data_IF_225844736747
#
_entry.id   IF_225844736747
#
_cell.length_a   1.000
_cell.length_b   1.000
_cell.length_c   1.000
_cell.angle_alpha   90.00
_cell.angle_beta   90.00
_cell.angle_gamma   90.00
#
_symmetry.space_group_name_H-M   'P 1'
#
loop_
_entity.id
_entity.type
_entity.pdbx_description
1 polymer ?
#
# COMPACT_ATOMS: atom_id res chain seq x y z
N UNK A 1 25.83 -50.83 25.28
CA UNK A 1 26.06 -49.77 24.05
C UNK A 1 27.36 -49.61 24.05
N UNK A 2 28.26 -48.85 25.02
CA UNK A 2 29.38 -48.70 25.01
C UNK A 2 30.41 -49.71 24.64
N UNK A 3 30.72 -50.95 24.80
CA UNK A 3 31.28 -51.97 24.51
C UNK A 3 31.40 -51.91 23.00
N UNK A 4 30.08 -51.69 22.22
CA UNK A 4 30.27 -51.90 21.42
C UNK A 4 30.91 -51.47 20.02
N UNK A 5 30.84 -49.69 20.80
CA UNK A 5 31.61 -49.04 20.28
C UNK A 5 33.48 -48.50 20.45
N UNK A 6 33.74 -49.72 21.85
CA UNK A 6 35.15 -49.34 21.75
C UNK A 6 35.98 -51.12 21.03
N UNK A 7 35.08 -51.95 21.11
CA UNK A 7 35.28 -53.04 20.20
C UNK A 7 35.14 -52.71 18.59
N UNK A 8 34.81 -51.54 18.11
CA UNK A 8 34.34 -50.55 16.49
C UNK A 8 34.90 -49.30 16.55
N UNK A 9 36.33 -49.39 16.93
CA UNK A 9 36.50 -48.13 16.76
C UNK A 9 36.14 -47.09 15.24
N UNK A 10 36.16 -47.91 13.76
CA UNK A 10 36.01 -47.47 12.82
C UNK A 10 34.36 -46.87 12.85
N UNK A 11 33.95 -47.88 13.25
CA UNK A 11 32.40 -47.37 13.14
C UNK A 11 31.82 -46.07 14.54
N UNK A 12 32.50 -45.95 15.49
CA UNK A 12 32.34 -44.89 15.52
C UNK A 12 32.51 -43.79 15.56
N UNK A 13 33.88 -43.63 14.58
CA UNK A 13 34.45 -42.50 13.73
C UNK A 13 33.73 -41.98 12.82
N UNK A 14 33.22 -42.91 11.80
CA UNK A 14 32.52 -42.89 10.61
C UNK A 14 30.85 -42.17 11.28
N UNK A 15 30.13 -42.86 12.50
CA UNK A 15 29.14 -42.16 12.69
C UNK A 15 29.17 -40.97 13.61
N UNK A 16 30.45 -40.95 13.73
CA UNK A 16 30.68 -39.32 14.73
C UNK A 16 31.16 -37.75 13.73
N UNK A 17 31.57 -38.35 12.46
CA UNK A 17 31.81 -37.77 11.20
C UNK A 17 30.37 -37.33 10.04
N UNK A 18 29.53 -38.55 10.55
CA UNK A 18 28.17 -38.26 9.91
C UNK A 18 26.83 -37.47 10.45
N UNK A 19 27.16 -37.42 11.92
CA UNK A 19 26.71 -36.57 12.82
C UNK A 19 27.05 -35.06 13.08
N UNK A 20 28.57 -34.64 12.48
CA UNK A 20 29.31 -33.78 12.35
C UNK A 20 29.04 -33.09 11.27
N UNK A 21 28.82 -33.67 10.25
CA UNK A 21 28.51 -33.29 8.53
C UNK A 21 27.04 -32.95 8.88
N UNK A 22 26.36 -33.76 9.19
CA UNK A 22 24.73 -32.78 9.66
C UNK A 22 24.37 -32.42 10.34
N UNK A 23 25.21 -32.12 11.03
CA UNK A 23 25.18 -30.90 12.61
C UNK A 23 25.53 -29.51 11.19
N UNK A 24 26.80 -29.69 10.83
CA UNK A 24 27.13 -28.60 9.68
C UNK A 24 26.03 -28.29 8.91
N UNK A 25 25.83 -29.24 7.92
CA UNK A 25 24.75 -28.49 6.99
C UNK A 25 23.31 -28.08 7.87
N UNK A 26 23.41 -28.64 9.14
CA UNK A 26 21.93 -28.26 9.69
C UNK A 26 22.19 -26.51 10.22
N UNK A 27 23.28 -26.48 10.65
CA UNK A 27 23.47 -24.85 11.21
C UNK A 27 23.54 -23.81 10.13
N UNK A 28 23.80 -24.31 8.85
CA UNK A 28 24.07 -23.53 7.95
C UNK A 28 22.45 -23.50 7.28
N UNK A 29 21.89 -23.88 7.67
CA UNK A 29 19.88 -23.73 7.25
C UNK A 29 19.27 -23.32 8.30
N UNK A 30 19.83 -23.09 9.48
CA UNK A 30 19.14 -22.75 10.15
C UNK A 30 18.72 -20.94 10.15
N UNK A 31 17.78 -20.62 10.04
CA UNK A 31 17.57 -19.65 10.09
C UNK A 31 17.82 -18.10 11.07
N UNK A 32 18.01 -17.23 10.56
CA UNK A 32 18.70 -16.14 11.68
C UNK A 32 17.85 -15.28 11.68
N UNK A 33 17.26 -15.16 12.78
CA UNK A 33 16.07 -13.54 12.96
C UNK A 33 17.08 -12.57 13.81
N UNK A 34 16.80 -11.65 13.61
CA UNK A 34 17.83 -10.39 14.53
C UNK A 34 17.39 -10.69 15.86
N UNK A 35 15.97 -11.03 16.30
CA UNK A 35 15.58 -11.26 17.59
C UNK A 35 14.54 -12.49 18.05
N UNK A 36 14.38 -13.32 19.08
CA UNK A 36 13.48 -13.69 19.36
C UNK A 36 12.42 -13.37 19.17
N UNK A 37 11.35 -14.25 18.25
CA UNK A 37 9.57 -14.10 18.23
C UNK A 37 9.39 -13.95 19.57
N UNK A 38 9.63 -12.77 20.59
CA UNK A 38 9.05 -13.02 21.77
C UNK A 38 7.44 -11.98 22.13
N UNK A 39 7.24 -10.83 20.81
CA UNK A 39 6.21 -10.63 20.04
C UNK A 39 4.65 -10.96 20.07
N UNK A 40 3.83 -10.62 20.80
CA UNK A 40 2.25 -11.69 20.22
C UNK A 40 2.26 -10.91 18.41
N UNK A 41 1.15 -12.30 17.99
CA UNK A 41 1.22 -11.61 16.48
C UNK A 41 0.12 -10.34 16.93
N UNK A 42 0.36 -9.38 16.02
CA UNK A 42 -0.25 -8.59 15.71
C UNK A 42 -1.25 -8.16 14.50
N UNK A 43 -2.17 -7.72 14.26
CA UNK A 43 -2.80 -7.15 13.21
C UNK A 43 -3.72 -5.70 12.88
N UNK A 44 -3.32 -4.99 12.48
CA UNK A 44 -3.39 -3.69 11.74
C UNK A 44 -4.81 -3.29 10.75
N UNK A 45 -5.67 -3.14 11.40
CA UNK A 45 -6.91 -2.05 10.20
C UNK A 45 -6.84 -0.69 10.30
N UNK A 46 -6.59 -0.62 9.03
CA UNK A 46 -6.48 1.50 9.12
C UNK A 46 -7.43 1.56 8.03
N UNK A 47 -8.06 2.89 7.71
CA UNK A 47 -9.13 2.97 6.90
C UNK A 47 -8.83 4.70 7.17
N UNK A 48 -9.45 4.87 6.05
CA UNK A 48 -9.92 6.98 6.04
C UNK A 48 -10.94 7.47 5.90
N UNK A 49 -11.52 8.65 6.62
CA UNK A 49 -12.64 9.23 6.58
C UNK A 49 -12.16 10.73 6.20
N UNK A 50 -12.69 10.77 4.78
CA UNK A 50 -12.18 12.14 4.35
C UNK A 50 -12.96 13.45 5.00
N UNK A 51 -12.28 14.34 5.26
CA UNK A 51 -12.49 15.40 5.77
C UNK A 51 -13.35 15.38 7.16
N UNK A 52 -13.34 14.07 7.80
CA UNK A 52 -14.14 14.03 9.02
C UNK A 52 -12.89 14.40 10.18
N UNK A 53 -13.36 15.02 11.54
CA UNK A 53 -12.63 15.50 12.56
C UNK A 53 -12.16 13.73 13.48
N UNK A 54 -11.06 13.59 14.34
CA UNK A 54 -11.05 12.80 15.23
C UNK A 54 -12.32 11.87 16.08
N UNK A 55 -13.41 12.74 16.35
CA UNK A 55 -14.56 12.90 17.01
C UNK A 55 -15.60 12.10 16.36
N UNK A 56 -16.00 12.56 14.98
CA UNK A 56 -16.43 11.93 14.05
C UNK A 56 -15.82 10.66 13.70
N UNK A 57 -14.80 10.37 13.46
CA UNK A 57 -13.73 9.27 12.91
C UNK A 57 -14.19 8.26 14.31
N UNK A 58 -13.89 8.59 15.60
CA UNK A 58 -14.51 7.79 16.70
C UNK A 58 -15.52 6.92 16.72
N UNK A 59 -16.92 7.86 16.75
CA UNK A 59 -18.28 7.62 17.27
C UNK A 59 -18.93 7.08 15.30
N UNK A 60 -18.26 7.18 14.40
CA UNK A 60 -18.73 6.02 13.28
C UNK A 60 -17.99 4.89 12.48
N UNK A 61 -16.84 5.13 12.51
CA UNK A 61 -15.53 4.11 12.34
C UNK A 61 -15.33 3.86 13.57
N UNK A 62 -14.61 4.28 14.11
CA UNK A 62 -14.27 3.02 15.58
C UNK A 62 -14.97 2.42 16.32
N UNK A 63 -16.12 2.93 16.70
CA UNK A 63 -16.83 2.03 17.56
C UNK A 63 -17.50 0.79 16.84
N UNK A 64 -17.82 1.45 15.49
CA UNK A 64 -18.47 0.40 14.55
C UNK A 64 -17.45 -0.83 14.10
N UNK A 65 -15.96 -0.71 13.82
CA UNK A 65 -15.60 -1.61 13.44
C UNK A 65 -15.10 -2.62 15.07
N UNK A 66 -14.51 -1.48 16.45
CA UNK A 66 -13.74 -2.15 17.56
C UNK A 66 -15.68 -3.02 18.26
N UNK A 67 -16.76 -2.82 17.47
CA UNK A 67 -17.88 -3.74 18.48
C UNK A 67 -17.76 -5.11 17.38
N UNK A 68 -17.56 -5.03 16.17
CA UNK A 68 -17.57 -6.32 15.42
C UNK A 68 -16.05 -6.95 16.05
N UNK A 69 -14.73 -6.21 16.14
CA UNK A 69 -13.70 -7.19 16.38
C UNK A 69 -13.24 -7.55 17.65
N UNK A 70 -13.96 -6.84 18.61
CA UNK A 70 -14.06 -7.31 20.01
C UNK A 70 -15.13 -8.85 19.87
N UNK A 71 -13.74 -9.28 20.96
CA UNK A 71 -14.43 -11.04 21.21
C UNK A 71 -13.73 -12.53 20.16
N UNK A 72 -12.52 -11.60 19.08
CA UNK A 72 -12.11 -12.42 18.48
C UNK A 72 -11.33 -13.19 19.27
N UNK A 73 -11.36 -14.54 18.64
CA UNK A 73 -10.72 -16.03 19.69
C UNK A 73 -9.47 -15.34 19.44
N UNK A 74 -8.82 -15.73 20.32
CA UNK A 74 -7.13 -15.42 20.66
C UNK A 74 -6.67 -14.03 20.82
N UNK A 75 -7.89 -13.34 20.82
CA UNK A 75 -7.26 -11.25 20.96
C UNK A 75 -7.00 -11.52 22.81
N UNK A 76 -5.64 -10.68 22.87
CA UNK A 76 -5.46 -10.52 24.39
C UNK A 76 -5.89 -9.13 24.63
N UNK A 77 -5.70 -8.03 23.47
CA UNK A 77 -6.11 -7.10 23.48
C UNK A 77 -6.06 -5.69 22.23
N UNK A 78 -6.39 -4.93 22.32
CA UNK A 78 -7.12 -3.68 21.20
C UNK A 78 -6.60 -2.32 21.46
N UNK A 79 -5.89 -1.45 20.71
CA UNK A 79 -5.68 -0.07 20.96
C UNK A 79 -5.90 -0.07 19.67
N UNK A 80 -7.05 1.59 19.50
CA UNK A 80 -6.55 2.28 18.52
C UNK A 80 -6.55 3.46 18.60
N UNK A 81 -6.29 4.13 17.18
CA UNK A 81 -6.00 5.86 17.43
C UNK A 81 -7.02 6.44 16.14
N UNK A 82 -7.68 7.52 16.40
CA UNK A 82 -8.19 8.32 15.48
C UNK A 82 -7.64 9.60 15.51
N UNK A 83 -7.11 10.23 14.48
CA UNK A 83 -6.59 11.76 14.35
C UNK A 83 -7.82 12.72 13.57
N UNK A 84 -7.53 13.79 13.43
CA UNK A 84 -7.90 15.25 12.44
C UNK A 84 -7.56 15.35 11.10
N UNK A 85 -6.81 14.22 10.72
CA UNK A 85 -6.75 14.38 9.37
C UNK A 85 -7.96 13.28 8.76
N UNK A 86 -8.69 12.81 9.93
CA UNK A 86 -9.51 11.35 9.34
C UNK A 86 -9.36 10.08 9.30
N UNK A 87 -8.06 9.84 9.86
CA UNK A 87 -7.02 8.03 9.92
C UNK A 87 -7.60 7.66 11.24
N UNK A 88 -8.19 6.35 11.21
CA UNK A 88 -8.50 5.44 11.86
C UNK A 88 -7.62 4.19 11.84
N UNK A 89 -6.66 4.33 12.80
CA UNK A 89 -6.01 2.81 12.98
C UNK A 89 -6.15 2.12 14.38
N UNK A 90 -6.21 0.67 13.65
CA UNK A 90 -6.68 -0.58 15.16
C UNK A 90 -5.52 -1.20 14.91
N UNK A 91 -4.86 -1.37 15.87
CA UNK A 91 -3.77 -2.84 16.80
C UNK A 91 -4.37 -3.78 17.16
N UNK A 92 -5.06 -5.04 16.98
CA UNK A 92 -5.10 -5.92 17.72
C UNK A 92 -4.15 -7.32 18.24
N UNK A 93 -3.77 -7.44 18.98
CA UNK A 93 -2.79 -8.26 19.76
C UNK A 93 -3.19 -9.84 20.00
N UNK A 94 -2.69 -10.69 19.92
CA UNK A 94 -3.14 -11.87 19.78
C UNK A 94 -2.17 -12.74 20.94
N UNK A 95 -2.71 -13.81 21.56
CA UNK A 95 -1.59 -14.41 22.47
C UNK A 95 -1.16 -14.66 21.71
N UNK A 96 -0.26 -15.31 22.75
CA UNK A 96 1.69 -16.08 21.89
C UNK A 96 1.25 -17.41 21.20
N UNK A 97 1.49 -17.71 19.95
CA UNK A 97 1.28 -19.31 19.44
C UNK A 97 0.14 -18.85 18.78
N UNK A 98 -0.53 -17.86 18.96
CA UNK A 98 -1.48 -17.72 17.42
C UNK A 98 -0.98 -18.01 16.22
N UNK A 99 -1.49 -18.12 15.34
CA UNK A 99 -0.85 -18.42 13.82
C UNK A 99 -1.81 -16.99 13.68
N UNK A 100 -0.49 -16.17 12.90
CA UNK A 100 -0.70 -14.77 12.00
C UNK A 100 -1.57 -14.20 10.96
N UNK A 101 -1.48 -15.77 10.17
CA UNK A 101 -2.52 -15.90 9.02
C UNK A 101 -4.17 -15.63 9.30
N UNK A 102 -3.99 -16.68 10.34
CA UNK A 102 -5.53 -17.31 10.91
C UNK A 102 -6.01 -15.84 11.52
N UNK A 103 -5.12 -15.72 12.46
CA UNK A 103 -5.34 -14.34 13.54
C UNK A 103 -5.89 -12.74 12.29
N UNK A 104 -4.78 -13.07 11.05
CA UNK A 104 -5.02 -11.73 10.50
C UNK A 104 -6.67 -12.33 9.48
N UNK A 105 -7.12 -13.40 9.14
CA UNK A 105 -8.38 -13.51 8.60
C UNK A 105 -9.19 -13.70 9.21
N UNK A 106 -9.65 -13.78 10.62
CA UNK A 106 -10.19 -13.51 11.55
C UNK A 106 -10.25 -12.06 11.76
N UNK A 107 -9.73 -11.84 11.65
CA UNK A 107 -9.89 -9.87 12.08
C UNK A 107 -10.53 -9.55 10.81
N UNK A 108 -10.28 -9.73 9.73
CA UNK A 108 -10.83 -9.85 8.11
C UNK A 108 -12.18 -9.83 7.97
N UNK A 109 -12.77 -10.85 8.59
CA UNK A 109 -14.28 -11.67 8.90
C UNK A 109 -15.33 -10.71 9.42
N UNK A 110 -14.45 -10.00 10.62
CA UNK A 110 -14.96 -9.36 11.82
C UNK A 110 -15.25 -7.64 11.37
N UNK A 111 -14.38 -7.07 10.74
CA UNK A 111 -14.07 -6.16 10.00
C UNK A 111 -15.15 -5.80 8.46
N UNK A 112 -15.37 -7.27 7.90
CA UNK A 112 -16.45 -7.10 6.57
C UNK A 112 -17.24 -7.02 7.34
N UNK A 113 -17.71 -7.82 8.27
CA UNK A 113 -19.13 -7.37 8.82
C UNK A 113 -19.64 -5.89 9.28
N UNK A 114 -18.11 -5.07 9.95
CA UNK A 114 -18.51 -4.01 9.76
C UNK A 114 -18.56 -3.11 9.01
N UNK A 115 -18.31 -3.62 8.17
CA UNK A 115 -18.26 -2.70 6.53
C UNK A 115 -19.23 -2.11 6.08
N UNK A 116 -20.55 -3.21 6.36
CA UNK A 116 -21.94 -2.77 6.07
C UNK A 116 -21.97 -1.53 6.85
N UNK A 117 -22.00 -1.27 7.76
CA UNK A 117 -22.48 0.18 8.87
C UNK A 117 -21.48 0.76 8.55
N UNK A 118 -20.74 1.10 8.53
CA UNK A 118 -19.43 1.73 7.91
C UNK A 118 -20.26 3.40 6.77
N UNK A 119 -20.37 4.29 7.35
CA UNK A 119 -20.18 5.36 5.95
C UNK A 119 -19.72 5.09 4.97
N UNK A 120 -20.31 5.65 3.55
CA UNK A 120 -19.62 5.47 2.09
C UNK A 120 -18.41 6.13 1.59
N UNK A 121 -18.18 7.04 2.18
CA UNK A 121 -16.93 7.60 1.97
C UNK A 121 -16.00 6.79 2.62
N UNK A 122 -16.09 5.86 3.73
CA UNK A 122 -15.02 5.28 4.39
C UNK A 122 -14.93 3.63 3.37
N UNK A 123 -16.49 3.27 3.16
CA UNK A 123 -16.24 2.40 2.32
C UNK A 123 -15.93 2.69 0.96
N UNK A 124 -15.91 3.75 0.31
CA UNK A 124 -15.06 4.36 -1.01
C UNK A 124 -13.32 4.02 -0.97
N UNK A 125 -12.98 4.61 0.27
CA UNK A 125 -11.44 4.55 1.02
C UNK A 125 -11.18 3.22 1.07
N UNK A 126 -11.70 2.35 1.42
CA UNK A 126 -11.36 1.10 1.49
C UNK A 126 -11.28 0.87 3.02
N UNK A 127 -11.19 -0.55 3.51
CA UNK A 127 -10.73 -0.85 5.56
C UNK A 127 -9.55 -1.70 4.98
N UNK A 128 -8.50 -1.42 4.82
CA UNK A 128 -7.04 -2.58 4.63
C UNK A 128 -7.08 -3.13 6.48
N UNK A 129 -7.01 -4.57 6.30
CA UNK A 129 -6.09 -5.54 7.55
C UNK A 129 -5.31 -6.20 6.97
N UNK A 130 -4.27 -5.86 7.69
CA UNK A 130 -2.51 -6.81 7.49
C UNK A 130 -2.55 -7.21 8.34
N UNK A 131 -1.25 -7.67 8.56
CA UNK A 131 -0.46 -8.21 9.35
C UNK A 131 0.30 -7.23 10.16
N UNK A 132 0.51 -7.03 11.39
CA UNK A 132 1.99 -6.00 11.61
C UNK A 132 3.21 -6.84 11.99
N UNK A 133 4.01 -6.41 10.71
CA UNK A 133 5.16 -7.36 10.79
C UNK A 133 6.06 -5.87 11.74
N UNK A 134 6.49 -6.73 12.50
CA UNK A 134 7.07 -5.57 13.71
C UNK A 134 8.57 -5.21 13.65
N UNK A 135 8.86 -5.71 12.42
CA UNK A 135 10.79 -5.63 12.29
C UNK A 135 10.89 -4.98 10.85
N UNK A 136 11.25 -3.68 10.62
CA UNK A 136 12.17 -3.57 9.28
C UNK A 136 14.05 -4.43 9.16
N UNK A 137 13.80 -4.99 8.61
CA UNK A 137 14.77 -5.11 8.15
C UNK A 137 15.76 -4.98 7.47
N UNK A 138 15.24 -3.62 6.76
CA UNK A 138 16.13 -3.39 5.75
C UNK A 138 15.82 -1.69 5.60
N UNK A 139 16.35 -0.67 5.57
CA UNK A 139 15.96 0.87 5.57
C UNK A 139 16.70 1.64 4.77
N UNK A 140 16.21 1.82 3.17
CA UNK A 140 17.20 2.76 2.71
C UNK A 140 16.60 4.22 2.20
N UNK A 141 16.85 5.24 1.57
CA UNK A 141 16.65 6.39 0.78
C UNK A 141 17.10 6.11 -0.40
N UNK A 142 16.44 6.62 -1.52
CA UNK A 142 16.42 6.83 -2.46
C UNK A 142 16.17 7.99 -2.73
N UNK A 143 17.31 9.12 -2.92
CA UNK A 143 17.84 10.69 -3.09
C UNK A 143 17.93 11.20 -4.12
N UNK A 144 18.11 12.28 -4.93
CA UNK A 144 18.05 12.94 -5.96
C UNK A 144 18.95 14.16 -5.61
N UNK A 145 20.00 14.53 -6.07
CA UNK A 145 21.47 15.62 -6.00
C UNK A 145 20.84 16.38 -7.19
N UNK A 146 19.44 16.46 -8.23
CA UNK A 146 18.95 17.01 -9.26
C UNK A 146 18.09 17.73 -8.58
N UNK A 147 17.73 18.69 -8.93
CA UNK A 147 16.50 19.63 -8.31
C UNK A 147 15.31 19.28 -9.03
N UNK A 148 15.55 18.63 -9.96
CA UNK A 148 14.63 18.81 -11.15
C UNK A 148 13.73 17.37 -10.69
N UNK A 149 14.19 16.51 -10.03
CA UNK A 149 13.70 15.02 -9.50
C UNK A 149 13.07 15.50 -8.32
N UNK A 150 12.15 15.77 -8.08
CA UNK A 150 11.05 15.69 -6.65
C UNK A 150 10.29 14.48 -6.11
N UNK A 151 10.15 14.59 -4.81
CA UNK A 151 9.79 13.12 -4.28
C UNK A 151 8.75 12.66 -4.87
N UNK A 152 7.91 12.92 -5.41
CA UNK A 152 6.72 12.15 -6.28
C UNK A 152 7.48 11.74 -6.74
N UNK A 153 8.51 12.03 -8.21
CA UNK A 153 9.31 11.74 -9.46
C UNK A 153 10.02 10.52 -8.80
N UNK A 154 10.18 10.56 -7.66
CA UNK A 154 11.18 9.28 -6.74
C UNK A 154 10.36 8.15 -6.38
N UNK A 155 9.09 8.66 -5.72
CA UNK A 155 8.27 7.35 -5.42
C UNK A 155 7.70 6.89 -6.71
N UNK A 156 7.07 7.76 -7.26
CA UNK A 156 7.06 6.50 -8.92
C UNK A 156 7.91 5.97 -9.44
N UNK A 157 9.03 6.50 -9.36
CA UNK A 157 10.02 5.65 -9.84
C UNK A 157 10.32 4.52 -9.31
N UNK A 158 10.31 4.78 -7.72
CA UNK A 158 10.57 3.30 -6.68
C UNK A 158 9.49 2.45 -7.15
N UNK A 159 7.86 2.79 -6.83
CA UNK A 159 6.60 1.90 -7.59
C UNK A 159 6.91 1.51 -8.71
N UNK A 160 7.53 1.41 -9.64
CA UNK A 160 7.50 1.14 -11.36
C UNK A 160 8.62 0.40 -11.20
N UNK A 161 9.86 0.50 -11.00
CA UNK A 161 10.89 -0.21 -11.55
C UNK A 161 11.91 -1.06 -10.57
N UNK A 162 11.13 -0.72 -9.01
CA UNK A 162 12.22 -1.18 -7.48
C UNK A 162 11.48 -2.22 -6.82
N UNK A 163 9.63 -1.79 -7.00
CA UNK A 163 8.46 -1.86 -5.33
C UNK A 163 8.64 -3.66 -6.10
N UNK A 164 8.14 -3.93 -7.28
CA UNK A 164 7.92 -5.20 -7.53
C UNK A 164 8.97 -6.41 -7.43
N UNK A 165 10.14 -5.95 -7.72
CA UNK A 165 11.45 -6.39 -7.76
C UNK A 165 11.55 -7.11 -6.36
N UNK A 166 11.64 -5.72 -5.52
CA UNK A 166 11.73 -6.18 -4.25
C UNK A 166 11.03 -7.11 -3.06
N UNK A 167 9.82 -6.97 -3.77
CA UNK A 167 8.24 -8.34 -3.22
C UNK A 167 8.69 -9.08 -3.53
N UNK A 168 9.41 -9.73 -4.64
CA UNK A 168 9.83 -11.00 -5.50
C UNK A 168 10.67 -11.83 -4.56
N UNK A 169 11.38 -11.08 -3.65
CA UNK A 169 12.41 -11.82 -2.74
C UNK A 169 12.21 -12.41 -1.52
N UNK A 170 12.32 -14.04 -1.77
CA UNK A 170 11.73 -14.84 -0.87
C UNK A 170 11.76 -14.23 0.97
N UNK A 171 11.22 -14.50 1.88
CA UNK A 171 10.64 -13.97 2.92
C UNK A 171 10.93 -12.39 3.36
N UNK A 172 10.44 -11.20 2.00
CA UNK A 172 10.34 -10.11 1.84
C UNK A 172 8.38 -10.06 2.28
N UNK A 173 8.30 -9.63 3.46
CA UNK A 173 6.85 -9.40 3.55
C UNK A 173 5.62 -8.21 3.12
N UNK A 174 6.39 -7.41 2.92
CA UNK A 174 6.00 -5.39 2.86
C UNK A 174 7.09 -4.60 2.21
N UNK A 175 6.61 -4.01 1.64
CA UNK A 175 7.77 -2.59 1.37
C UNK A 175 6.85 -1.39 1.44
N UNK A 176 7.14 -0.50 2.39
CA UNK A 176 6.76 0.51 2.84
C UNK A 176 7.78 1.52 2.60
N UNK A 177 7.08 2.65 1.51
CA UNK A 177 7.76 3.50 0.57
C UNK A 177 7.01 5.09 1.63
N UNK A 178 8.09 5.97 2.13
CA UNK A 178 7.65 7.06 2.76
C UNK A 178 7.92 7.90 1.97
N UNK A 179 7.04 8.29 1.02
CA UNK A 179 6.75 9.16 0.08
C UNK A 179 5.34 9.87 -0.38
N UNK A 180 5.16 10.80 -0.46
CA UNK A 180 3.65 11.41 -1.15
C UNK A 180 3.13 11.35 -2.58
N UNK A 181 2.33 10.47 -2.20
CA UNK A 181 1.53 9.99 -3.50
C UNK A 181 1.25 11.25 -4.52
N UNK A 182 1.51 11.22 -6.23
CA UNK A 182 1.03 11.75 -7.03
C UNK A 182 -0.70 11.91 -6.91
N UNK A 183 -0.54 13.11 -6.83
CA UNK A 183 -2.65 13.40 -7.37
C UNK A 183 -2.80 14.86 -7.85
N UNK A 184 -4.22 14.87 -8.77
CA UNK A 184 -4.49 15.75 -9.23
C UNK A 184 -5.24 16.70 -8.06
N UNK A 185 -4.97 17.65 -7.44
CA UNK A 185 -5.49 18.21 -6.67
C UNK A 185 -6.15 19.86 -7.16
N UNK A 186 -7.13 19.72 -6.98
CA UNK A 186 -8.26 21.07 -7.08
C UNK A 186 -8.74 21.76 -6.26
N UNK A 187 -7.92 23.56 -6.37
CA UNK A 187 -8.39 23.95 -5.68
C UNK A 187 -9.73 25.17 -5.63
N UNK A 188 -10.47 24.93 -5.05
CA UNK A 188 -12.25 25.71 -5.75
C UNK A 188 -11.86 27.06 -4.91
N UNK A 189 -12.72 28.34 -5.74
CA UNK A 189 -12.73 29.58 -5.19
C UNK A 189 -14.30 29.33 -4.73
N UNK A 190 -14.08 29.62 -3.51
CA UNK A 190 -15.41 29.87 -2.66
C UNK A 190 -16.47 30.36 -3.10
N UNK A 191 -16.07 32.02 -3.26
CA UNK A 191 -16.52 32.89 -3.73
C UNK A 191 -17.17 32.72 -5.13
N UNK A 192 -16.38 32.17 -6.15
CA UNK A 192 -17.08 31.80 -7.77
C UNK A 192 -17.67 30.50 -7.26
N UNK A 193 -17.99 29.95 -6.16
CA UNK A 193 -18.68 28.89 -6.04
C UNK A 193 -20.19 29.49 -5.35
N UNK A 194 -20.34 30.43 -4.83
CA UNK A 194 -21.00 30.98 -4.14
C UNK A 194 -21.95 32.26 -5.08
N UNK A 195 -21.22 32.24 -6.28
CA UNK A 195 -21.97 33.33 -6.76
C UNK A 195 -22.55 32.76 -8.14
N UNK A 196 -22.21 31.42 -8.35
CA UNK A 196 -22.53 30.28 -9.24
C UNK A 196 -24.04 29.40 -8.68
N UNK A 197 -24.01 29.33 -7.46
CA UNK A 197 -24.99 28.65 -6.76
C UNK A 197 -24.73 27.18 -6.66
N UNK A 198 -22.91 26.68 -6.79
CA UNK A 198 -22.94 25.23 -6.65
C UNK A 198 -21.91 25.06 -5.86
N UNK A 199 -22.44 23.41 -5.47
CA UNK A 199 -21.69 23.15 -4.29
C UNK A 199 -20.57 22.03 -4.97
N UNK A 200 -20.24 21.68 -3.36
CA UNK A 200 -18.77 21.43 -3.88
C UNK A 200 -19.23 19.59 -4.28
N UNK A 201 -20.60 19.02 -3.66
CA UNK A 201 -21.18 17.96 -3.90
C UNK A 201 -21.28 17.55 -5.71
N UNK A 202 -21.56 18.91 -6.09
CA UNK A 202 -21.88 18.92 -7.55
C UNK A 202 -20.91 18.53 -8.38
N UNK A 203 -19.76 19.40 -7.75
CA UNK A 203 -18.27 19.46 -8.47
C UNK A 203 -17.46 17.63 -8.38
N UNK A 204 -17.75 17.40 -7.19
CA UNK A 204 -17.35 15.76 -6.79
C UNK A 204 -18.28 14.92 -7.97
N UNK A 205 -19.42 14.89 -8.14
CA UNK A 205 -20.60 13.83 -9.33
C UNK A 205 -19.84 14.12 -10.63
N UNK A 206 -19.71 15.72 -10.86
CA UNK A 206 -19.34 15.70 -12.08
C UNK A 206 -18.02 15.08 -12.52
N UNK A 207 -16.99 15.21 -11.25
CA UNK A 207 -15.50 14.78 -11.89
C UNK A 207 -15.99 13.42 -11.89
N UNK A 208 -16.62 12.29 -10.48
CA UNK A 208 -17.04 10.96 -10.42
C UNK A 208 -17.54 10.69 -12.27
N UNK A 209 -18.75 11.56 -12.55
CA UNK A 209 -18.63 10.94 -13.73
C UNK A 209 -18.43 10.73 -15.01
N UNK A 210 -17.51 11.85 -15.19
CA UNK A 210 -16.35 12.51 -16.52
C UNK A 210 -15.13 11.61 -16.35
N UNK A 211 -15.00 11.22 -15.17
CA UNK A 211 -13.43 10.35 -15.08
C UNK A 211 -13.81 9.14 -14.53
N UNK A 212 -14.30 8.73 -15.50
CA UNK A 212 -14.36 7.06 -15.75
C UNK A 212 -13.88 6.35 -16.56
N UNK A 213 -13.50 5.10 -16.59
CA UNK A 213 -13.05 3.99 -17.41
C UNK A 213 -14.32 2.92 -18.03
N UNK A 214 -14.92 3.63 -19.09
CA UNK A 214 -16.07 2.76 -19.50
C UNK A 214 -15.72 2.08 -20.43
N UNK A 215 -16.01 0.70 -20.84
CA UNK A 215 -15.91 -0.26 -22.12
C UNK A 215 -16.78 0.51 -22.33
N UNK A 216 -15.95 0.57 -23.95
CA UNK A 216 -16.67 1.30 -25.47
C UNK A 216 -17.48 -0.11 -26.39
N UNK A 217 -17.51 -1.31 -25.25
CA UNK A 217 -17.97 -2.45 -26.50
C UNK A 217 -17.32 -2.66 -28.05
N UNK A 218 -18.21 -3.84 -28.02
CA UNK A 218 -17.56 -4.31 -29.62
C UNK A 218 -18.55 -3.82 -30.77
N UNK A 219 -18.32 -3.53 -31.81
CA UNK A 219 -18.81 -3.48 -32.95
C UNK A 219 -18.45 -4.67 -34.08
N UNK A 220 -19.91 -4.94 -34.71
CA UNK A 220 -19.69 -6.53 -35.15
C UNK A 220 -20.15 -7.82 -34.48
N UNK A 221 -20.31 -8.11 -33.35
CA UNK A 221 -20.38 -9.01 -32.37
C UNK A 221 -21.54 -9.41 -32.98
N UNK A 222 -21.36 -11.04 -33.01
CA UNK A 222 -22.81 -12.14 -33.18
C UNK A 222 -23.83 -11.92 -32.43
N UNK A 223 -25.02 -11.97 -32.26
CA UNK A 223 -25.79 -12.17 -33.95
C UNK A 223 -26.09 -10.70 -34.57
N UNK A 224 -25.19 -10.58 -35.64
CA UNK A 224 -25.95 -9.62 -36.62
C UNK A 224 -26.57 -9.45 -37.86
N UNK A 225 -27.33 -8.85 -37.97
CA UNK A 225 -28.19 -8.90 -38.98
C UNK A 225 -27.33 -8.92 -40.68
N UNK A 226 -26.08 -9.44 -40.41
CA UNK A 226 -25.29 -9.31 -41.95
C UNK A 226 -24.01 -9.99 -41.35
N UNK A 227 -23.46 -10.39 -42.20
CA UNK A 227 -22.04 -11.34 -41.96
C UNK A 227 -20.86 -10.79 -42.22
N UNK A 228 -20.48 -9.50 -40.85
CA UNK A 228 -19.74 -9.30 -40.57
C UNK A 228 -17.89 -10.24 -40.21
N UNK A 229 -17.48 -9.45 -40.95
CA UNK A 229 -15.59 -10.76 -41.04
C UNK A 229 -15.08 -9.70 -39.82
N UNK A 230 -15.28 -8.96 -39.80
CA UNK A 230 -14.92 -7.84 -38.60
C UNK A 230 -15.30 -7.42 -37.50
N UNK A 231 -14.60 -8.13 -36.38
CA UNK A 231 -14.92 -7.04 -34.75
C UNK A 231 -14.13 -6.38 -34.87
N UNK A 232 -14.39 -4.67 -34.28
CA UNK A 232 -13.67 -3.57 -33.77
C UNK A 232 -14.01 -3.46 -32.42
N UNK A 233 -13.27 -3.91 -31.71
CA UNK A 233 -13.27 -3.25 -29.81
C UNK A 233 -13.22 -1.59 -29.89
N UNK A 234 -14.36 -1.05 -29.57
CA UNK A 234 -14.28 0.66 -29.28
C UNK A 234 -13.10 1.19 -28.21
N UNK A 235 -12.61 1.98 -27.99
CA UNK A 235 -11.83 2.62 -27.17
C UNK A 235 -12.47 3.88 -26.74
N UNK A 236 -12.42 4.40 -25.66
CA UNK A 236 -13.00 5.04 -25.10
C UNK A 236 -11.55 6.15 -24.90
N UNK A 237 -11.72 7.55 -24.47
CA UNK A 237 -10.58 7.85 -23.86
C UNK A 237 -11.05 7.41 -22.45
N UNK A 238 -10.11 6.86 -21.43
CA UNK A 238 -9.67 6.63 -20.03
C UNK A 238 -10.27 7.69 -19.13
N UNK A 239 -9.23 7.33 -18.27
CA UNK A 239 -9.31 8.33 -17.10
C UNK A 239 -8.44 9.53 -17.34
N UNK A 240 -9.05 10.86 -16.93
CA UNK A 240 -8.15 11.96 -17.48
C UNK A 240 -6.72 11.57 -16.57
N UNK A 241 -5.80 12.41 -16.95
CA UNK A 241 -4.64 12.52 -16.42
C UNK A 241 -3.52 13.61 -16.69
N UNK A 242 -4.39 14.98 -17.55
CA UNK A 242 -3.64 16.13 -17.43
C UNK A 242 -4.34 17.26 -16.60
N UNK A 243 -3.52 18.50 -15.63
CA UNK A 243 -4.11 19.52 -15.45
C UNK A 243 -5.21 19.75 -16.61
N UNK A 244 -5.17 19.57 -17.82
CA UNK A 244 -6.21 20.62 -18.92
C UNK A 244 -7.10 19.64 -19.03
N UNK A 245 -6.60 18.12 -19.03
CA UNK A 245 -8.34 17.89 -18.98
C UNK A 245 -9.20 17.61 -18.21
N UNK A 246 -8.91 17.93 -16.49
CA UNK A 246 -9.53 17.95 -15.60
C UNK A 246 -10.16 19.34 -15.99
N UNK A 247 -9.53 21.02 -16.26
CA UNK A 247 -10.10 21.93 -15.97
C UNK A 247 -11.23 21.79 -16.90
N UNK A 248 -11.13 20.64 -18.44
CA UNK A 248 -12.01 20.84 -19.61
C UNK A 248 -13.49 20.12 -18.47
N UNK A 249 -13.79 19.67 -17.48
CA UNK A 249 -14.65 18.98 -17.08
C UNK A 249 -15.68 20.00 -16.72
N UNK A 250 -16.88 19.97 -17.18
CA UNK A 250 -18.30 19.92 -17.44
C UNK A 250 -18.92 20.15 -16.13
N UNK A 251 -18.90 21.34 -15.46
CA UNK A 251 -20.29 20.94 -14.07
C UNK A 251 -21.59 21.43 -14.31
N UNK A 252 -21.63 22.52 -15.49
CA UNK A 252 -23.21 22.97 -15.52
C UNK A 252 -23.36 23.85 -16.66
N UNK A 253 -24.59 23.56 -17.43
CA UNK A 253 -25.47 24.06 -18.37
C UNK A 253 -25.52 25.36 -17.90
N UNK A 254 -24.56 26.37 -18.65
CA UNK A 254 -25.26 28.03 -18.44
C UNK A 254 -26.85 28.03 -19.56
N UNK A 255 -27.62 29.28 -19.07
CA UNK A 255 -28.61 29.22 -19.63
C UNK A 255 -28.42 29.96 -20.94
N UNK A 256 -27.49 30.75 -21.27
CA UNK A 256 -26.59 31.66 -22.47
C UNK A 256 -26.25 30.18 -23.54
N UNK A 257 -26.42 28.65 -23.34
CA UNK A 257 -26.11 27.93 -23.91
C UNK A 257 -24.36 27.86 -23.94
N UNK A 258 -23.83 28.25 -22.75
CA UNK A 258 -22.31 27.98 -22.84
C UNK A 258 -22.33 26.89 -21.48
N UNK A 259 -21.05 26.49 -21.52
CA UNK A 259 -20.84 25.05 -20.42
C UNK A 259 -19.98 26.21 -19.34
N UNK A 260 -19.96 25.63 -18.24
CA UNK A 260 -19.35 26.26 -16.91
C UNK A 260 -18.34 25.15 -16.71
N UNK A 261 -17.32 25.49 -16.66
CA UNK A 261 -16.31 23.88 -16.70
C UNK A 261 -15.49 24.45 -15.63
N UNK A 262 -14.98 23.26 -15.02
CA UNK A 262 -13.68 23.18 -13.75
C UNK A 262 -12.81 24.30 -13.72
N UNK A 263 -12.11 24.36 -14.71
CA UNK A 263 -10.93 25.22 -14.60
C UNK A 263 -11.33 27.09 -14.37
N UNK A 264 -13.01 27.25 -14.83
CA UNK A 264 -13.70 28.64 -14.61
C UNK A 264 -13.60 29.09 -12.88
N UNK A 265 -13.64 28.05 -12.15
CA UNK A 265 -13.80 27.84 -10.73
C UNK A 265 -12.69 27.23 -9.69
N UNK A 266 -12.13 26.65 -10.43
CA UNK A 266 -10.88 25.98 -9.82
C UNK A 266 -9.82 26.60 -10.49
N UNK A 267 -8.53 26.23 -9.71
CA UNK A 267 -7.12 26.05 -9.95
C UNK A 267 -6.82 24.44 -9.92
N UNK A 268 -6.49 23.77 -10.64
CA UNK A 268 -6.19 22.61 -11.08
C UNK A 268 -4.64 22.18 -11.28
N UNK A 269 -3.91 21.60 -10.39
CA UNK A 269 -2.50 21.26 -10.65
C UNK A 269 -2.20 19.50 -10.16
N UNK A 270 -1.32 18.96 -10.60
CA UNK A 270 -0.38 17.88 -10.54
C UNK A 270 0.31 18.16 -9.06
N UNK A 271 -0.29 17.40 -7.86
CA UNK A 271 0.44 17.56 -6.70
C UNK A 271 0.47 16.10 -6.02
N UNK A 272 1.70 16.82 -4.88
CA UNK A 272 1.35 15.56 -3.87
C UNK A 272 0.40 15.63 -3.22
N UNK A 273 -0.23 14.29 -2.83
CA UNK A 273 -1.61 13.95 -2.41
C UNK A 273 -1.62 14.77 -0.66
N UNK A 274 -0.83 14.71 0.10
CA UNK A 274 -0.40 15.37 1.43
C UNK A 274 0.94 16.08 1.34
N UNK A 275 0.57 17.44 1.72
CA UNK A 275 2.07 18.00 2.17
C UNK A 275 2.59 18.31 3.02
N UNK A 276 1.86 17.09 4.04
CA UNK A 276 2.66 16.72 5.71
C UNK A 276 4.09 15.86 6.18
N UNK A 277 4.59 15.22 4.73
CA UNK A 277 6.11 14.34 4.43
C UNK A 277 6.76 14.91 4.35
N UNK A 278 7.36 15.73 4.42
CA UNK A 278 9.46 16.05 4.17
C UNK A 278 9.84 14.96 4.74
N UNK A 279 10.84 14.49 3.40
CA UNK A 279 12.05 13.60 3.65
C UNK A 279 13.18 14.13 2.94
N UNK A 280 14.63 13.98 3.46
CA UNK A 280 15.43 14.32 2.95
C UNK A 280 16.50 13.59 3.12
N UNK A 281 17.47 13.56 2.22
CA UNK A 281 18.67 12.60 2.61
C UNK A 281 19.75 13.57 2.45
N UNK A 282 20.66 13.99 3.74
CA UNK A 282 22.11 14.62 3.59
C UNK A 282 21.89 16.09 2.94
N UNK A 283 20.24 16.74 2.70
CA UNK A 283 20.27 17.65 2.84
C UNK A 283 19.26 17.91 1.05
N UNK A 284 19.07 16.82 1.11
CA UNK A 284 19.35 16.16 -1.03
C UNK A 284 17.44 15.68 -0.44
N UNK A 285 16.54 16.16 -1.81
CA UNK A 285 15.43 15.72 -1.63
C UNK A 285 15.29 14.12 -1.57
N UNK A 286 14.69 13.15 -1.09
CA UNK A 286 14.25 11.87 -1.08
C UNK A 286 13.17 11.16 -0.70
N UNK A 287 13.51 10.08 -0.77
CA UNK A 287 12.18 9.22 0.22
C UNK A 287 12.54 7.97 0.93
N UNK A 288 12.18 7.93 1.71
CA UNK A 288 12.57 6.37 2.32
C UNK A 288 11.87 5.00 2.18
N UNK A 289 12.93 4.03 1.80
CA UNK A 289 12.14 2.90 1.31
C UNK A 289 12.33 1.79 2.97
N UNK A 290 11.54 0.88 3.50
CA UNK A 290 11.49 0.35 4.76
C UNK A 290 10.90 -1.44 3.79
N UNK A 291 11.70 -2.01 4.25
CA UNK A 291 11.23 -4.00 4.07
C UNK A 291 11.53 -4.44 5.30
N UNK A 292 9.83 -4.95 5.07
CA UNK A 292 9.63 -6.03 6.19
C UNK A 292 9.60 -7.01 6.40
N UNK A 293 10.13 -7.80 7.30
CA UNK A 293 10.17 -9.56 6.67
C UNK A 293 9.20 -10.36 6.83
N UNK A 294 8.77 -11.62 6.46
CA UNK A 294 7.82 -12.21 6.70
C UNK A 294 8.25 -12.99 8.10
N UNK A 295 7.25 -13.89 9.12
CA UNK A 295 7.61 -14.12 10.28
C UNK A 295 8.87 -15.41 10.29
N UNK A 296 8.91 -16.16 9.22
CA UNK A 296 9.97 -17.37 9.48
C UNK A 296 11.14 -16.87 8.43
N UNK A 297 11.64 -15.53 7.78
CA UNK A 297 12.68 -15.08 6.81
C UNK A 297 13.63 -14.99 7.58
N UNK A 298 15.07 -15.24 6.68
CA UNK A 298 16.04 -15.20 7.13
C UNK A 298 16.96 -13.54 6.79
N UNK A 299 16.58 -12.59 7.85
CA UNK A 299 16.95 -11.10 7.60
C UNK A 299 17.97 -10.64 7.12
N UNK A 300 19.64 -12.07 7.56
CA UNK A 300 20.61 -11.29 6.53
C UNK A 300 20.65 -11.76 4.78
N UNK A 301 19.85 -13.08 4.89
CA UNK A 301 19.82 -13.61 3.58
C UNK A 301 19.21 -12.31 2.64
N UNK A 302 17.50 -12.36 3.06
CA UNK A 302 16.76 -11.19 2.41
C UNK A 302 17.45 -9.70 2.17
N UNK A 303 18.48 -8.99 3.31
CA UNK A 303 19.43 -7.46 3.12
C UNK A 303 20.25 -7.99 1.90
N UNK A 304 20.75 -9.08 1.92
CA UNK A 304 21.51 -9.20 0.84
C UNK A 304 21.22 -9.75 -0.87
N UNK A 305 20.62 -10.39 -0.71
CA UNK A 305 19.14 -10.25 -2.22
C UNK A 305 18.68 -8.69 -2.10
N UNK A 306 18.18 -8.24 -1.54
CA UNK A 306 17.53 -6.65 -1.57
C UNK A 306 18.72 -5.53 -1.88
N UNK A 307 20.31 -5.70 -1.42
CA UNK A 307 21.15 -4.96 -2.03
C UNK A 307 21.46 -5.45 -3.03
N UNK A 308 21.91 -6.33 -3.14
CA UNK A 308 21.81 -7.24 -5.17
C UNK A 308 21.25 -6.29 -6.09
N UNK A 309 19.50 -6.36 -5.76
CA UNK A 309 18.38 -5.90 -6.63
C UNK A 309 18.91 -4.75 -6.69
N UNK A 310 19.14 -3.64 -5.92
CA UNK A 310 19.50 -2.65 -5.42
C UNK A 310 20.93 -1.91 -6.24
N UNK A 311 21.85 -2.59 -5.82
CA UNK A 311 22.85 -2.43 -6.87
C UNK A 311 22.77 -2.66 -8.61
N UNK A 312 21.84 -3.71 -8.83
CA UNK A 312 21.44 -3.78 -10.47
C UNK A 312 20.30 -2.63 -11.03
N UNK A 313 19.42 -1.78 -9.95
CA UNK A 313 18.65 -0.83 -10.17
C UNK A 313 19.64 0.33 -10.44
N UNK A 314 20.98 0.56 -9.49
CA UNK A 314 21.42 1.96 -10.00
C UNK A 314 21.61 1.80 -11.23
N UNK A 315 22.16 0.79 -11.89
CA UNK A 315 22.79 1.05 -12.87
C UNK A 315 21.80 1.69 -14.61
N UNK A 316 20.35 1.58 -13.84
CA UNK A 316 19.63 2.51 -14.58
C UNK A 316 18.60 3.35 -14.32
N UNK A 317 19.19 4.00 -13.05
CA UNK A 317 18.85 5.43 -12.43
C UNK A 317 19.17 6.73 -12.93
N UNK A 318 18.11 7.39 -13.05
CA UNK A 318 18.47 8.72 -13.51
C UNK A 318 19.59 9.70 -13.22
N UNK A 319 20.19 10.22 -14.41
CA UNK A 319 21.51 10.97 -13.55
C UNK A 319 20.97 11.50 -12.32
N UNK A 320 21.78 11.89 -11.50
CA UNK A 320 21.86 11.97 -10.39
C UNK A 320 20.59 11.46 -8.96
N UNK A 321 20.43 10.55 -9.30
CA UNK A 321 19.48 10.02 -7.90
C UNK A 321 20.58 8.53 -8.20
N UNK A 322 20.37 8.32 -6.73
CA UNK A 322 21.19 7.58 -5.65
C UNK A 322 20.47 7.07 -4.77
N UNK A 323 20.99 5.98 -4.48
CA UNK A 323 20.60 5.06 -3.02
C UNK A 323 21.68 5.21 -1.91
#
# INVERSE_FOLDING_TARGET
>A
MARFFIDRPIFAIVISILILLAGTLAALQLPIAKYPQIQPPTVNVVTTYIGANAGVVNETVAQTIEQQVNGVQGMDYMSSNSDDTGRYSLSVAFELGVDSDIAAVKVQNAVATANRSLPEEVKASGVTTKKASADMAYVFSLYSENENYDRRFLKNYADIYMLDAIKRVNGVGDVMIFGPNASMKVWLNPDRLAELGITVTDIVAAVQEQNIQAPAGRVGQQPSPELQEFQYTGRVQGRLTTPEEFSDIIIKALPNGNFLRLGDIARIEFSEQTSNIESEFNGNTGIGLGIQLTDDANALEVCTKVRAILEDAKKNFPPGVNY
#
